data_IF_825294880213
#
_entry.id   IF_825294880213
#
_cell.length_a   1.000
_cell.length_b   1.000
_cell.length_c   1.000
_cell.angle_alpha   90.00
_cell.angle_beta   90.00
_cell.angle_gamma   90.00
#
_symmetry.space_group_name_H-M   'P 1'
#
loop_
_entity.id
_entity.type
_entity.pdbx_description
1 polymer ?
#
# COMPACT_ATOMS: atom_id res chain seq x y z
N UNK A 1 -24.27 -7.72 34.03
CA UNK A 1 -22.84 -7.37 34.07
C UNK A 1 -22.78 -6.88 32.51
N UNK A 2 -23.26 -5.45 32.09
CA UNK A 2 -23.65 -5.17 30.69
C UNK A 2 -21.69 -4.84 30.14
N UNK A 3 -20.84 -5.27 30.13
CA UNK A 3 -19.37 -5.30 29.80
C UNK A 3 -19.30 -4.29 28.30
N UNK A 4 -19.88 -2.67 28.59
CA UNK A 4 -19.62 -1.90 27.46
C UNK A 4 -18.22 -1.80 27.15
N UNK A 5 -17.92 -2.64 26.09
CA UNK A 5 -16.70 -2.54 25.56
C UNK A 5 -16.57 -0.89 24.86
N UNK A 6 -15.50 -0.31 25.64
CA UNK A 6 -15.26 1.32 25.59
C UNK A 6 -14.28 1.01 24.05
N UNK A 7 -14.55 0.64 23.31
CA UNK A 7 -14.09 0.55 21.73
C UNK A 7 -13.40 2.11 21.75
N UNK A 8 -12.57 3.07 22.16
CA UNK A 8 -12.45 4.30 21.51
C UNK A 8 -12.50 4.49 20.36
N UNK A 9 -13.12 5.71 20.50
CA UNK A 9 -13.21 6.24 19.21
C UNK A 9 -12.41 6.69 18.14
N UNK A 10 -11.37 6.56 18.74
CA UNK A 10 -10.07 6.68 18.25
C UNK A 10 -9.85 4.99 17.50
N UNK A 11 -10.15 3.97 17.89
CA UNK A 11 -9.92 2.89 17.04
C UNK A 11 -10.78 2.41 16.15
N UNK A 12 -11.91 3.07 16.35
CA UNK A 12 -12.93 2.80 15.49
C UNK A 12 -12.54 3.82 13.76
N UNK A 13 -12.17 5.02 14.24
CA UNK A 13 -11.81 6.00 12.90
C UNK A 13 -9.93 5.27 12.42
N UNK A 14 -9.85 4.18 12.86
CA UNK A 14 -8.60 4.07 12.63
C UNK A 14 -9.03 2.86 11.52
N UNK A 15 -10.10 1.85 12.22
CA UNK A 15 -10.54 0.59 11.65
C UNK A 15 -11.35 1.12 10.27
N UNK A 16 -11.95 2.52 10.42
CA UNK A 16 -12.77 2.81 9.05
C UNK A 16 -11.67 3.26 7.91
N UNK A 17 -10.82 3.66 8.41
CA UNK A 17 -9.40 4.49 7.38
C UNK A 17 -8.64 2.31 6.78
N UNK A 18 -8.57 1.62 7.36
CA UNK A 18 -7.97 0.31 6.73
C UNK A 18 -9.56 -0.27 6.82
N UNK A 19 -10.53 -0.20 5.88
CA UNK A 19 -11.54 -0.53 5.40
C UNK A 19 -11.72 0.72 4.44
N UNK A 20 -11.73 1.64 3.91
CA UNK A 20 -11.72 2.47 3.20
C UNK A 20 -10.50 2.25 2.24
N UNK A 21 -9.15 1.63 2.93
CA UNK A 21 -7.94 1.52 2.37
C UNK A 21 -8.25 -0.01 1.06
N UNK A 22 -8.98 -0.87 1.96
CA UNK A 22 -9.14 -2.41 1.71
C UNK A 22 -10.62 -2.06 0.64
N UNK A 23 -11.37 -1.18 0.46
CA UNK A 23 -12.34 -0.89 -0.53
C UNK A 23 -11.41 -0.33 -2.06
N UNK A 24 -10.68 0.51 -1.19
CA UNK A 24 -9.84 1.55 -2.50
C UNK A 24 -9.04 0.84 -3.43
N UNK A 25 -8.32 -0.49 -2.38
CA UNK A 25 -7.21 -1.26 -3.04
C UNK A 25 -8.28 -2.17 -3.73
N UNK A 26 -9.15 -2.75 -3.69
CA UNK A 26 -9.94 -3.18 -4.94
C UNK A 26 -10.85 -2.91 -5.77
N UNK A 27 -11.27 -1.63 -5.64
CA UNK A 27 -11.78 -0.55 -6.34
C UNK A 27 -10.70 -0.63 -8.11
N UNK A 28 -9.53 0.61 -7.48
CA UNK A 28 -8.36 0.44 -8.04
C UNK A 28 -7.97 -0.77 -9.28
N UNK A 29 -7.62 -1.91 -8.98
CA UNK A 29 -7.47 -2.82 -10.25
C UNK A 29 -8.52 -3.34 -10.88
N UNK A 30 -9.72 -2.96 -10.63
CA UNK A 30 -10.91 -3.15 -11.55
C UNK A 30 -11.17 -2.10 -12.37
N UNK A 31 -10.99 -1.03 -12.18
CA UNK A 31 -11.01 -0.12 -13.05
C UNK A 31 -9.72 0.07 -13.93
N UNK A 32 -8.67 -0.17 -13.55
CA UNK A 32 -7.35 -0.08 -13.52
C UNK A 32 -6.86 -1.08 -14.90
N UNK A 33 -7.41 -2.04 -14.78
CA UNK A 33 -7.12 -3.82 -15.27
C UNK A 33 -8.84 -3.82 -15.96
N UNK A 34 -9.44 -4.04 -15.79
CA UNK A 34 -10.57 -4.04 -16.68
C UNK A 34 -10.96 -2.87 -18.29
N UNK A 35 -10.43 -2.26 -17.83
CA UNK A 35 -10.32 -1.17 -19.03
C UNK A 35 -9.22 -1.55 -20.40
N UNK A 36 -8.17 -1.89 -19.86
CA UNK A 36 -6.90 -2.45 -20.81
C UNK A 36 -7.42 -3.57 -20.93
N UNK A 37 -7.64 -4.60 -20.34
CA UNK A 37 -8.35 -6.01 -20.68
C UNK A 37 -8.98 -5.92 -21.92
N UNK A 38 -10.72 -5.42 -21.69
CA UNK A 38 -11.29 -5.16 -22.75
C UNK A 38 -10.97 -4.77 -23.80
N UNK A 39 -10.24 -3.78 -23.85
CA UNK A 39 -9.05 -3.28 -25.63
C UNK A 39 -8.65 -4.24 -25.93
N UNK A 40 -7.41 -4.95 -25.05
CA UNK A 40 -6.70 -5.68 -25.76
C UNK A 40 -7.79 -6.96 -26.19
N UNK A 41 -8.68 -7.70 -25.69
CA UNK A 41 -9.61 -8.30 -26.12
C UNK A 41 -10.26 -8.16 -27.08
N UNK A 42 -11.06 -6.82 -27.46
CA UNK A 42 -11.62 -6.01 -28.60
C UNK A 42 -10.89 -5.61 -29.92
N UNK A 43 -9.73 -5.47 -29.72
CA UNK A 43 -9.23 -4.73 -30.89
C UNK A 43 -8.37 -5.66 -31.93
N UNK A 44 -8.10 -7.07 -31.43
CA UNK A 44 -7.97 -8.33 -32.41
C UNK A 44 -8.80 -8.64 -33.26
N UNK A 45 -10.18 -8.39 -33.34
CA UNK A 45 -11.56 -8.49 -34.40
C UNK A 45 -11.31 -6.91 -35.17
N UNK A 46 -10.89 -6.19 -34.83
CA UNK A 46 -10.36 -4.90 -35.89
C UNK A 46 -9.09 -5.37 -36.93
N UNK A 47 -8.23 -6.41 -36.31
CA UNK A 47 -7.43 -6.79 -37.19
C UNK A 47 -5.52 -5.63 -36.56
N UNK A 48 -6.20 -5.28 -35.21
CA UNK A 48 -4.62 -4.54 -34.80
C UNK A 48 -4.58 -5.19 -33.64
N UNK A 49 -3.53 -5.72 -33.71
CA UNK A 49 -2.29 -6.47 -32.76
C UNK A 49 -1.65 -5.52 -31.99
N UNK A 50 -2.06 -5.11 -30.89
CA UNK A 50 -0.90 -4.48 -29.68
C UNK A 50 -0.02 -5.43 -28.73
N UNK A 51 0.92 -5.63 -29.68
CA UNK A 51 1.59 -6.94 -28.81
C UNK A 51 2.41 -5.96 -27.51
N UNK A 52 2.90 -4.50 -27.93
CA UNK A 52 3.18 -4.12 -26.93
C UNK A 52 2.59 -3.62 -25.58
N UNK A 53 1.11 -3.34 -26.11
CA UNK A 53 0.41 -2.81 -25.47
C UNK A 53 0.17 -3.99 -23.99
N UNK A 54 -0.23 -5.48 -24.72
CA UNK A 54 -0.20 -6.18 -23.98
C UNK A 54 0.94 -6.69 -22.70
N UNK A 55 2.21 -6.73 -23.70
CA UNK A 55 3.42 -6.61 -22.48
C UNK A 55 3.58 -5.71 -21.45
N UNK A 56 3.23 -4.74 -21.63
CA UNK A 56 2.87 -3.32 -20.63
C UNK A 56 1.71 -3.93 -19.86
N UNK A 57 0.67 -4.08 -19.99
CA UNK A 57 -0.48 -4.90 -19.18
C UNK A 57 -0.22 -5.66 -18.37
N UNK A 58 0.60 -6.71 -18.82
CA UNK A 58 1.16 -8.06 -17.73
C UNK A 58 2.02 -7.47 -16.81
N UNK A 59 3.34 -6.58 -17.08
CA UNK A 59 3.72 -5.49 -16.19
C UNK A 59 2.80 -5.18 -15.00
N UNK A 60 1.71 -4.25 -15.60
CA UNK A 60 0.76 -3.31 -14.25
C UNK A 60 0.26 -4.21 -14.00
N UNK A 61 -0.16 -5.88 -14.03
CA UNK A 61 -0.65 -6.44 -12.96
C UNK A 61 0.27 -7.77 -12.25
N UNK A 62 1.74 -7.83 -12.58
CA UNK A 62 2.51 -8.29 -11.46
C UNK A 62 2.63 -7.21 -10.67
N UNK A 63 2.52 -5.79 -11.18
CA UNK A 63 2.87 -4.40 -10.24
C UNK A 63 1.75 -4.77 -8.84
N UNK A 64 0.50 -4.50 -9.39
CA UNK A 64 -0.91 -4.93 -8.55
C UNK A 64 -1.08 -5.10 -7.33
N UNK A 65 -0.36 -6.58 -6.85
CA UNK A 65 0.18 -7.49 -5.58
C UNK A 65 0.92 -5.86 -4.63
N UNK A 66 2.18 -5.28 -5.06
CA UNK A 66 2.48 -4.56 -4.10
C UNK A 66 2.27 -2.89 -4.33
N UNK A 67 1.35 -2.82 -5.20
CA UNK A 67 0.70 -1.35 -5.13
C UNK A 67 -0.31 -1.43 -3.74
N UNK A 68 -1.18 -2.57 -3.24
CA UNK A 68 -2.15 -2.80 -2.68
C UNK A 68 -1.30 -2.37 -1.50
N UNK A 69 -0.60 -3.13 -0.57
CA UNK A 69 0.12 -2.72 0.97
C UNK A 69 1.03 -0.91 0.49
N UNK A 70 1.24 -0.66 -0.43
CA UNK A 70 1.35 1.11 -0.57
C UNK A 70 0.71 2.01 -0.33
N UNK A 71 -0.47 1.01 -0.89
CA UNK A 71 -1.93 2.18 -0.83
C UNK A 71 -2.34 2.13 0.60
N UNK A 72 -2.15 1.18 1.40
CA UNK A 72 -2.90 0.97 2.35
C UNK A 72 -1.96 1.95 3.88
N UNK A 73 -0.35 1.92 3.27
CA UNK A 73 0.31 2.39 4.20
C UNK A 73 0.42 3.77 3.58
N UNK A 74 0.23 4.50 2.89
CA UNK A 74 -0.40 5.64 2.61
C UNK A 74 -1.70 6.58 3.30
N UNK A 75 -2.72 5.66 3.08
CA UNK A 75 -3.92 6.04 3.47
C UNK A 75 -4.11 6.04 5.29
N UNK A 76 -3.41 5.11 5.34
CA UNK A 76 -3.68 5.00 7.11
C UNK A 76 -2.56 5.97 8.09
N UNK A 77 -2.82 6.39 8.22
CA UNK A 77 -2.50 8.14 9.07
C UNK A 77 -1.69 7.53 10.38
N UNK A 78 -1.73 6.19 10.59
CA UNK A 78 -1.38 5.35 11.91
C UNK A 78 -0.31 4.63 11.41
N UNK A 79 0.01 4.20 10.32
CA UNK A 79 0.52 3.11 10.06
C UNK A 79 1.81 4.08 9.48
N UNK A 80 1.89 5.15 9.20
CA UNK A 80 2.89 6.26 8.38
C UNK A 80 3.27 6.77 9.88
N UNK A 81 2.56 7.01 10.64
CA UNK A 81 3.39 7.99 11.92
C UNK A 81 4.46 6.60 12.57
N UNK A 82 3.40 5.36 12.33
CA UNK A 82 4.41 4.02 13.16
C UNK A 82 5.60 4.22 12.31
N UNK A 83 5.59 3.99 11.49
CA UNK A 83 6.64 3.84 9.95
C UNK A 83 7.62 4.65 10.83
N UNK A 84 7.45 5.83 10.59
CA UNK A 84 7.74 7.07 10.52
C UNK A 84 8.99 7.24 11.94
N UNK A 85 8.32 7.22 13.11
CA UNK A 85 8.87 6.76 14.42
C UNK A 85 9.90 5.47 14.61
N UNK A 86 9.89 4.55 13.59
CA UNK A 86 10.34 3.41 14.20
C UNK A 86 11.82 3.87 13.02
N UNK A 87 11.87 4.39 11.88
CA UNK A 87 12.75 5.36 11.31
C UNK A 87 14.03 6.54 12.22
N UNK A 88 12.88 6.84 13.00
CA UNK A 88 13.65 8.13 13.88
C UNK A 88 14.47 7.19 14.87
N UNK A 89 13.72 5.99 15.63
CA UNK A 89 14.70 5.22 16.72
C UNK A 89 15.66 4.20 16.16
N UNK A 90 15.78 3.92 14.71
CA UNK A 90 16.77 3.32 13.80
C UNK A 90 17.94 4.45 13.79
N UNK A 91 17.64 5.91 13.75
CA UNK A 91 18.38 6.89 13.26
C UNK A 91 18.87 6.96 14.49
N UNK A 92 18.83 7.13 15.63
CA UNK A 92 19.11 7.38 17.02
C UNK A 92 19.97 6.36 17.47
N UNK A 93 20.01 4.99 17.06
CA UNK A 93 20.10 3.85 18.14
C UNK A 93 21.57 3.86 17.41
N UNK A 94 21.81 3.65 16.10
CA UNK A 94 22.87 4.10 15.54
C UNK A 94 24.05 5.16 15.78
N UNK A 95 23.10 5.92 15.78
CA UNK A 95 24.54 7.40 16.88
C UNK A 95 24.83 6.95 17.89
N UNK A 96 24.33 6.87 18.86
CA UNK A 96 24.14 5.89 20.18
C UNK A 96 25.52 4.89 20.07
N UNK A 97 25.83 3.74 19.20
CA UNK A 97 26.68 2.38 18.85
C UNK A 97 27.97 3.49 18.69
N UNK A 98 27.97 4.51 17.70
CA UNK A 98 29.17 5.27 17.30
C UNK A 98 29.75 5.92 18.29
N UNK A 99 29.11 6.48 18.88
CA UNK A 99 29.82 7.46 20.17
C UNK A 99 30.58 6.44 21.53
N UNK A 100 29.43 5.82 21.74
CA UNK A 100 29.93 4.35 22.63
C UNK A 100 31.24 3.83 22.03
N UNK A 101 31.84 3.45 20.33
CA UNK A 101 32.50 2.96 20.10
C UNK A 101 34.41 3.92 20.56
N UNK A 102 33.93 5.57 19.91
CA UNK A 102 34.38 6.24 19.54
C UNK A 102 35.41 6.81 21.33
N UNK A 103 34.32 6.18 22.10
CA UNK A 103 34.84 7.03 23.60
C UNK A 103 35.90 5.56 24.04
N UNK A 104 35.61 4.34 23.85
CA UNK A 104 36.33 2.99 24.47
C UNK A 104 37.13 2.94 23.50
N UNK A 105 37.93 3.71 22.81
CA UNK A 105 39.57 3.58 22.26
C UNK A 105 40.43 4.82 22.79
#
# INVERSE_FOLDING_TARGET
MKIRFIASSTSKKSQEQLNMALLLQFILPFITIHIPFYIIVILPFFGIALRLLADKIIFLFCWCPAINPILVILLVKKIRNELLSCQTKKLSQTRTRSIAVVISM
#
